data_IF_084823961181
#
_entry.id   IF_084823961181
#
_cell.length_a   1.000
_cell.length_b   1.000
_cell.length_c   1.000
_cell.angle_alpha   90.00
_cell.angle_beta   90.00
_cell.angle_gamma   90.00
#
_symmetry.space_group_name_H-M   'P 1'
#
loop_
_entity.id
_entity.type
_entity.pdbx_description
1 polymer ?
#
# COMPACT_ATOMS: atom_id res chain seq x y z
N UNK A 1 -14.16 0.43 -15.84
CA UNK A 1 -14.11 -0.33 -14.17
C UNK A 1 -13.54 0.02 -13.58
N UNK A 2 -13.83 0.25 -12.15
CA UNK A 2 -12.93 1.11 -11.22
C UNK A 2 -11.68 0.15 -10.67
N UNK A 3 -10.53 0.73 -11.10
CA UNK A 3 -9.21 -0.45 -10.26
C UNK A 3 -9.67 -0.23 -9.06
N UNK A 4 -8.84 -1.89 -8.45
CA UNK A 4 -9.17 -1.87 -6.78
C UNK A 4 -8.08 -2.37 -6.30
N UNK A 5 -7.43 -1.48 -5.78
CA UNK A 5 -6.15 -1.87 -4.82
C UNK A 5 -6.08 -1.60 -3.67
N UNK A 6 -4.97 -3.13 -2.79
CA UNK A 6 -5.11 -3.42 -1.63
C UNK A 6 -3.12 -2.81 -1.07
N UNK A 7 -2.92 -1.98 -0.32
CA UNK A 7 -1.77 -2.11 0.02
C UNK A 7 -1.05 -2.38 1.21
N UNK A 8 -0.15 -3.77 1.32
CA UNK A 8 -0.26 -4.18 2.70
C UNK A 8 1.05 -4.17 3.47
N UNK A 9 1.21 -3.90 4.62
CA UNK A 9 2.58 -3.78 4.89
C UNK A 9 2.44 -4.64 6.78
N UNK A 10 2.85 -4.89 7.50
CA UNK A 10 3.20 -5.39 8.81
C UNK A 10 2.10 -4.88 9.58
N UNK A 11 1.82 -3.73 10.03
CA UNK A 11 1.17 -3.29 11.13
C UNK A 11 0.13 -2.38 10.51
N UNK A 12 -0.31 -1.72 9.32
CA UNK A 12 -0.80 -1.04 9.10
C UNK A 12 -1.30 0.23 9.31
N UNK A 13 0.21 0.74 10.27
CA UNK A 13 0.57 2.52 10.27
C UNK A 13 1.18 3.16 10.40
N UNK A 14 2.56 2.80 9.52
CA UNK A 14 3.39 3.84 8.66
C UNK A 14 3.26 3.37 7.03
N UNK A 15 3.87 2.30 6.29
CA UNK A 15 4.03 2.11 5.03
C UNK A 15 2.38 1.49 4.45
N UNK A 16 1.58 1.23 4.45
CA UNK A 16 0.95 0.73 3.71
C UNK A 16 -0.51 1.72 4.07
N UNK A 17 -0.55 2.78 5.07
CA UNK A 17 -1.60 4.03 4.82
C UNK A 17 -1.01 5.14 4.29
N UNK A 18 0.29 5.22 3.92
CA UNK A 18 1.01 6.34 3.62
C UNK A 18 1.17 6.21 2.03
N UNK A 19 1.16 4.63 1.58
CA UNK A 19 0.69 3.88 0.53
C UNK A 19 -0.32 4.13 -0.32
N UNK A 20 -1.35 4.09 0.68
CA UNK A 20 -3.10 3.88 -0.17
C UNK A 20 -3.39 5.40 -0.29
N UNK A 21 -2.93 6.43 0.34
CA UNK A 21 -2.89 8.14 0.65
C UNK A 21 -2.13 8.31 -0.62
N UNK A 22 -0.91 7.81 -1.28
CA UNK A 22 -0.04 8.45 -2.18
C UNK A 22 -0.60 7.87 -3.27
N UNK A 23 -0.87 6.21 -3.40
CA UNK A 23 -1.07 5.76 -4.85
C UNK A 23 -2.46 6.68 -5.40
N UNK A 24 -3.37 6.16 -4.28
CA UNK A 24 -5.15 7.65 -4.85
C UNK A 24 -4.82 8.73 -4.93
N UNK A 25 -3.58 9.73 -4.21
CA UNK A 25 -3.32 10.99 -4.77
C UNK A 25 -2.71 11.10 -6.54
N UNK A 26 -1.67 10.02 -6.54
CA UNK A 26 -1.28 9.71 -7.91
C UNK A 26 -1.98 9.31 -8.69
N UNK A 27 -2.93 8.39 -8.62
CA UNK A 27 -4.16 8.43 -9.61
C UNK A 27 -4.94 9.48 -10.11
N UNK A 28 -5.69 10.03 -8.89
CA UNK A 28 -6.46 11.57 -8.77
C UNK A 28 -5.68 12.39 -9.68
N UNK A 29 -4.37 12.48 -9.76
CA UNK A 29 -3.51 13.48 -10.82
C UNK A 29 -3.34 12.97 -11.89
N UNK A 30 -3.97 11.83 -12.06
CA UNK A 30 -3.87 11.29 -13.49
C UNK A 30 -5.44 11.18 -14.20
N UNK A 31 -6.45 11.69 -13.63
CA UNK A 31 -7.74 11.10 -13.88
C UNK A 31 -8.03 9.72 -13.83
N UNK A 32 -7.20 8.80 -13.06
CA UNK A 32 -7.39 7.28 -12.96
C UNK A 32 -8.46 7.14 -11.95
N UNK A 33 -9.84 6.83 -12.49
CA UNK A 33 -10.67 5.73 -11.19
C UNK A 33 -9.84 4.26 -10.61
N UNK A 34 -9.76 4.57 -9.38
CA UNK A 34 -9.36 3.87 -8.25
C UNK A 34 -9.67 4.04 -7.45
N UNK A 35 -10.10 2.32 -6.62
CA UNK A 35 -10.73 2.29 -5.07
C UNK A 35 -9.24 1.80 -4.69
N UNK A 36 -8.81 2.10 -4.07
CA UNK A 36 -7.45 1.98 -2.69
C UNK A 36 -7.65 2.27 -1.36
N UNK A 37 -7.43 0.88 -0.71
CA UNK A 37 -7.59 0.33 0.50
C UNK A 37 -6.19 0.22 1.13
N UNK A 38 -6.10 -0.10 2.35
CA UNK A 38 -4.84 -0.62 3.17
C UNK A 38 -4.84 -1.57 4.18
N UNK A 39 -4.31 -2.80 4.20
CA UNK A 39 -4.08 -3.63 5.78
C UNK A 39 -2.60 -3.77 6.33
N UNK A 40 -3.06 -4.67 6.85
CA UNK A 40 -1.60 -5.32 7.75
C UNK A 40 -1.52 -7.05 7.43
N UNK A 41 -0.54 -7.60 7.70
CA UNK A 41 -0.27 -8.98 7.96
C UNK A 41 -0.72 -9.13 9.15
N UNK A 42 -0.15 -8.33 10.10
CA UNK A 42 -0.15 -8.57 11.65
C UNK A 42 -1.43 -8.01 12.38
N UNK A 43 -1.87 -8.06 13.41
CA UNK A 43 -3.58 -7.56 13.87
C UNK A 43 -2.98 -6.58 14.72
N UNK A 44 -2.15 -6.17 15.21
CA UNK A 44 -1.36 -5.43 16.17
C UNK A 44 -1.94 -4.37 16.76
N UNK A 45 -2.16 -3.65 15.77
CA UNK A 45 -2.69 -2.17 15.44
C UNK A 45 -3.93 -1.76 15.23
N UNK A 46 -5.17 -3.33 15.54
CA UNK A 46 -6.64 -2.86 14.82
C UNK A 46 -7.43 -1.86 15.31
N UNK A 47 -7.56 -0.48 14.45
CA UNK A 47 -8.37 0.83 15.12
C UNK A 47 -7.92 1.58 15.28
N UNK A 48 -6.09 0.92 14.81
CA UNK A 48 -5.20 2.52 15.24
C UNK A 48 -5.23 3.50 14.46
N UNK A 49 -5.13 4.48 14.45
CA UNK A 49 -4.74 5.82 13.26
C UNK A 49 -3.08 5.78 13.22
N UNK A 50 -2.61 5.92 12.08
CA UNK A 50 -1.56 6.02 11.59
C UNK A 50 -0.43 6.89 12.22
N UNK A 51 0.61 6.37 12.19
CA UNK A 51 1.88 7.00 12.55
C UNK A 51 1.88 8.58 12.90
N UNK A 52 2.12 9.08 13.84
CA UNK A 52 1.96 10.56 13.80
C UNK A 52 3.15 10.92 12.19
N UNK A 53 4.20 9.97 12.21
CA UNK A 53 5.50 10.95 11.43
C UNK A 53 4.67 10.58 10.18
N UNK A 54 4.08 9.52 10.12
CA UNK A 54 3.29 9.09 8.43
C UNK A 54 2.36 9.82 8.19
N UNK A 55 1.49 10.31 9.26
CA UNK A 55 0.52 11.79 9.15
C UNK A 55 1.22 13.42 9.07
N UNK A 56 1.89 13.39 8.99
CA UNK A 56 2.76 14.62 9.69
C UNK A 56 4.04 14.57 8.19
N UNK A 57 4.24 13.84 7.30
CA UNK A 57 4.96 13.66 6.07
C UNK A 57 3.56 13.49 5.09
N UNK A 58 2.89 12.83 5.03
CA UNK A 58 1.73 13.26 3.72
C UNK A 58 1.10 14.46 4.15
N UNK A 59 0.67 15.05 5.20
CA UNK A 59 0.72 16.71 5.45
C UNK A 59 1.49 17.19 4.95
N UNK A 60 3.13 17.34 5.11
CA UNK A 60 3.86 18.07 4.30
C UNK A 60 3.84 18.02 2.86
N UNK A 61 3.45 17.03 2.41
CA UNK A 61 3.02 16.78 1.42
C UNK A 61 1.28 17.16 0.61
N UNK A 62 0.72 18.00 1.49
CA UNK A 62 -0.46 17.97 1.04
C UNK A 62 -1.32 17.18 0.75
N UNK A 63 -1.17 15.83 1.27
CA UNK A 63 -1.75 14.46 0.75
C UNK A 63 -2.33 13.85 2.05
N UNK A 64 -4.04 14.42 1.76
CA UNK A 64 -4.51 14.00 2.84
C UNK A 64 -4.81 12.13 3.43
N UNK A 65 -4.57 11.92 4.56
CA UNK A 65 -4.93 10.76 4.99
C UNK A 65 -6.04 10.07 5.96
N UNK A 66 -6.71 9.59 5.41
CA UNK A 66 -8.08 9.05 6.57
C UNK A 66 -7.84 7.48 6.87
N UNK A 67 -7.89 6.81 7.69
CA UNK A 67 -6.96 5.49 7.48
C UNK A 67 -7.55 4.92 9.00
N UNK A 68 -7.85 3.52 8.99
CA UNK A 68 -8.02 3.27 10.64
C UNK A 68 -7.45 1.35 9.83
N UNK A 69 -6.62 1.49 11.01
CA UNK A 69 -5.90 0.18 10.85
C UNK A 69 -6.34 -0.94 10.61
N UNK A 70 -6.56 -1.62 9.91
CA UNK A 70 -7.01 -3.37 9.57
C UNK A 70 -6.18 -4.29 9.07
N UNK A 71 -6.62 -6.27 9.34
CA UNK A 71 -5.62 -7.07 9.25
C UNK A 71 -6.47 -7.14 7.63
N UNK A 72 -5.04 -7.65 7.05
CA UNK A 72 -5.80 -8.36 5.80
C UNK A 72 -6.86 -9.67 6.21
N UNK A 73 -7.74 -9.81 5.27
CA UNK A 73 -8.70 -10.92 5.63
C UNK A 73 -8.63 -12.04 4.24
N UNK A 74 -9.45 -12.97 4.36
CA UNK A 74 -9.44 -14.31 2.94
C UNK A 74 -9.93 -13.39 2.21
N UNK A 75 -11.21 -12.74 2.23
CA UNK A 75 -12.19 -11.69 1.60
C UNK A 75 -11.83 -11.06 0.30
N UNK A 76 -10.21 -10.16 1.02
CA UNK A 76 -9.44 -8.98 0.52
C UNK A 76 -9.10 -9.60 -1.15
N UNK A 77 -8.75 -11.17 -1.26
CA UNK A 77 -8.29 -11.81 -2.30
C UNK A 77 -9.60 -11.54 -3.36
N UNK A 78 -10.39 -11.59 -3.37
CA UNK A 78 -11.58 -11.64 -3.91
C UNK A 78 -12.09 -10.24 -4.04
N UNK A 79 -11.93 -9.50 -2.84
CA UNK A 79 -12.71 -8.02 -3.36
C UNK A 79 -12.07 -7.16 -3.98
N UNK A 80 -10.36 -7.34 -3.98
CA UNK A 80 -9.20 -6.47 -4.21
C UNK A 80 -8.65 -6.74 -5.99
N UNK A 81 -8.40 -6.42 -7.35
CA UNK A 81 -7.97 -6.91 -8.02
C UNK A 81 -6.26 -7.09 -7.94
N UNK A 82 -5.90 -5.67 -7.31
CA UNK A 82 -4.22 -6.18 -6.97
C UNK A 82 -3.94 -6.01 -5.41
N UNK A 83 -3.13 -6.75 -4.90
CA UNK A 83 -2.65 -6.51 -3.58
C UNK A 83 -1.02 -6.43 -3.45
N UNK A 84 -0.63 -5.54 -2.89
CA UNK A 84 0.59 -5.01 -3.13
C UNK A 84 1.55 -4.89 -2.19
N UNK A 85 1.72 -5.85 -1.92
CA UNK A 85 3.06 -5.68 -0.35
C UNK A 85 4.31 -4.83 -0.34
N UNK A 86 4.29 -4.30 0.51
CA UNK A 86 5.15 -3.52 0.80
C UNK A 86 6.68 -4.15 0.74
N UNK A 87 7.23 -5.29 1.39
CA UNK A 87 8.22 -5.92 0.98
C UNK A 87 7.95 -7.63 1.00
N UNK A 88 8.73 -8.44 1.15
CA UNK A 88 9.40 -9.43 0.94
C UNK A 88 7.97 -10.49 1.84
N UNK A 89 8.50 -10.45 3.36
CA UNK A 89 8.13 -10.89 4.15
C UNK A 89 6.19 -10.91 4.44
N UNK A 90 5.64 -9.74 3.56
CA UNK A 90 5.01 -9.03 3.84
C UNK A 90 3.99 -9.97 2.32
N UNK A 91 4.96 -10.19 1.41
CA UNK A 91 4.62 -11.09 0.28
C UNK A 91 4.12 -12.64 0.66
N UNK A 92 5.31 -13.00 1.64
CA UNK A 92 5.33 -14.53 1.82
C UNK A 92 4.02 -14.81 2.63
N UNK A 93 3.75 -13.84 3.71
CA UNK A 93 2.41 -14.04 4.52
C UNK A 93 1.02 -13.84 3.79
N UNK A 94 1.39 -13.24 3.02
CA UNK A 94 -0.23 -12.81 1.77
C UNK A 94 -0.12 -14.10 0.89
N UNK A 95 0.78 -14.59 0.94
CA UNK A 95 0.65 -15.37 -0.44
C UNK A 95 0.88 -16.97 0.39
N UNK A 96 0.45 -17.02 1.71
CA UNK A 96 0.54 -18.26 2.58
C UNK A 96 -1.15 -18.39 3.19
N UNK A 97 -1.51 -16.83 2.94
CA UNK A 97 -3.19 -16.80 3.22
C UNK A 97 -4.38 -16.89 2.37
N UNK A 98 -3.26 -16.91 0.87
CA UNK A 98 -4.27 -16.49 -0.26
C UNK A 98 -4.86 -17.77 -0.33
N UNK A 99 -6.69 -17.44 -0.74
CA UNK A 99 -7.25 -18.92 -0.88
C UNK A 99 -6.96 -19.27 -1.80
N UNK A 100 -7.46 -20.50 -2.63
CA UNK A 100 -7.22 -21.44 -4.16
C UNK A 100 -7.60 -20.86 -4.96
N UNK A 101 -9.21 -19.96 -4.74
CA UNK A 101 -10.12 -19.24 -5.43
C UNK A 101 -9.64 -18.00 -5.65
N UNK A 102 -9.12 -17.40 -4.73
CA UNK A 102 -8.61 -16.14 -4.66
C UNK A 102 -8.60 -15.47 -6.24
N UNK A 103 -8.91 -14.36 -6.64
CA UNK A 103 -8.63 -13.87 -7.94
C UNK A 103 -7.77 -12.66 -7.97
N UNK A 104 -7.29 -11.76 -6.94
CA UNK A 104 -6.52 -11.19 -6.52
C UNK A 104 -4.70 -11.16 -7.25
N UNK A 105 -4.17 -10.34 -8.09
CA UNK A 105 -2.57 -10.54 -8.58
C UNK A 105 -1.88 -9.91 -7.45
N UNK A 106 -1.59 -10.88 -6.52
CA UNK A 106 -0.63 -10.33 -5.04
C UNK A 106 1.05 -10.59 -5.80
N UNK A 107 1.81 -9.22 -5.87
CA UNK A 107 2.71 -9.22 -5.87
C UNK A 107 4.12 -8.15 -4.84
N UNK A 108 5.00 -7.75 -5.12
CA UNK A 108 5.94 -7.10 -4.53
C UNK A 108 5.91 -5.67 -4.74
N UNK A 109 5.37 -4.45 -4.13
CA UNK A 109 5.32 -3.52 -4.92
C UNK A 109 5.70 -2.38 -5.58
N UNK A 110 7.28 -2.81 -5.27
CA UNK A 110 8.71 -2.38 -5.88
C UNK A 110 8.76 -3.32 -7.35
N UNK A 111 8.38 -4.20 -7.17
CA UNK A 111 8.20 -5.04 -8.39
C UNK A 111 7.96 -4.46 -9.99
N UNK A 112 7.13 -3.23 -9.49
CA UNK A 112 6.30 -2.22 -10.77
C UNK A 112 7.74 -1.53 -11.58
N UNK A 113 8.74 -1.27 -10.48
CA UNK A 113 10.09 -0.57 -11.19
C UNK A 113 11.26 -1.10 -10.82
N UNK A 114 11.59 -1.75 -9.87
CA UNK A 114 13.29 -2.00 -9.17
C UNK A 114 13.66 -3.24 -8.46
N UNK A 115 12.32 -4.19 -8.10
CA UNK A 115 12.36 -5.24 -7.38
C UNK A 115 12.51 -4.77 -6.05
N UNK A 116 12.67 -3.71 -5.63
CA UNK A 116 12.80 -3.63 -4.37
C UNK A 116 11.98 -3.38 -3.41
N UNK A 117 11.95 -3.93 -2.07
CA UNK A 117 10.94 -3.33 -0.90
C UNK A 117 11.06 -2.14 -0.64
N UNK A 118 9.87 -1.58 0.24
CA UNK A 118 9.71 -0.39 0.67
C UNK A 118 10.39 -1.05 1.97
N UNK A 119 11.54 0.62 2.30
CA UNK A 119 12.16 0.68 3.80
C UNK A 119 10.88 0.55 4.75
N UNK A 120 11.22 0.25 6.22
CA UNK A 120 10.26 0.19 7.21
C UNK A 120 10.69 1.33 8.08
N UNK A 121 9.90 2.32 8.06
CA UNK A 121 10.42 3.14 8.97
C UNK A 121 10.48 3.68 10.48
N UNK A 122 9.70 2.58 10.38
CA UNK A 122 9.00 2.43 12.25
C UNK A 122 9.99 2.86 13.54
N UNK A 123 11.08 2.38 12.97
CA UNK A 123 12.53 2.43 14.11
C UNK A 123 13.48 3.64 13.67
N UNK A 124 13.07 4.23 12.68
CA UNK A 124 13.64 5.58 12.56
C UNK A 124 13.41 6.69 12.27
N UNK A 125 13.76 8.07 12.13
CA UNK A 125 13.58 9.49 12.42
C UNK A 125 12.55 9.43 11.22
N UNK A 126 12.56 11.22 10.90
CA UNK A 126 11.69 11.29 9.68
C UNK A 126 11.70 11.48 8.80
N UNK A 127 12.93 11.26 8.38
CA UNK A 127 13.90 11.19 7.20
C UNK A 127 14.01 9.83 6.56
N UNK A 128 13.46 8.59 7.48
CA UNK A 128 12.94 7.34 7.06
C UNK A 128 11.90 7.62 6.68
N UNK A 129 10.60 8.25 7.12
CA UNK A 129 9.15 8.84 6.43
C UNK A 129 9.57 8.99 5.45
N UNK A 130 9.99 10.00 5.33
CA UNK A 130 10.30 10.82 4.05
C UNK A 130 10.67 10.16 2.38
N UNK A 131 11.89 9.16 2.88
CA UNK A 131 12.26 7.81 1.66
C UNK A 131 11.00 6.89 1.84
N UNK A 132 10.34 6.53 3.03
CA UNK A 132 8.61 5.52 2.74
C UNK A 132 8.46 6.34 1.80
N UNK A 133 7.73 7.47 1.86
CA UNK A 133 6.72 8.27 1.28
C UNK A 133 7.52 8.26 -0.13
N UNK A 134 8.75 8.64 -0.97
CA UNK A 134 9.27 8.72 -2.14
C UNK A 134 9.29 7.01 -2.79
N UNK A 135 9.71 6.34 -2.05
CA UNK A 135 9.74 4.88 -2.28
C UNK A 135 7.69 4.64 -2.75
N UNK A 136 6.95 4.95 -1.87
CA UNK A 136 5.27 4.70 -2.69
C UNK A 136 5.11 5.34 -3.30
N UNK A 137 5.48 7.02 -3.72
CA UNK A 137 5.38 7.51 -5.15
C UNK A 137 5.66 7.14 -6.24
N UNK A 138 7.07 6.21 -6.33
CA UNK A 138 8.10 5.90 -7.10
C UNK A 138 7.14 4.73 -7.65
N UNK A 139 6.54 3.70 -6.85
CA UNK A 139 6.13 2.30 -6.96
C UNK A 139 4.55 2.44 -7.30
N UNK A 140 4.25 3.86 -6.85
CA UNK A 140 2.68 4.13 -7.71
C UNK A 140 2.47 4.74 -8.79
N UNK A 141 3.62 5.36 -9.03
CA UNK A 141 3.75 5.75 -10.81
C UNK A 141 4.15 4.71 -11.71
N UNK A 142 4.80 3.87 -11.20
CA UNK A 142 5.34 2.66 -12.11
C UNK A 142 4.30 1.38 -11.90
N UNK A 143 3.21 1.71 -10.82
CA UNK A 143 2.15 0.58 -10.71
C UNK A 143 1.16 0.75 -12.26
N UNK A 144 1.24 2.60 -11.75
CA UNK A 144 -0.23 3.32 -12.27
C UNK A 144 0.31 3.35 -13.93
N UNK A 145 1.40 3.17 -14.43
CA UNK A 145 1.73 3.08 -16.08
C UNK A 145 1.61 1.73 -16.21
N UNK A 146 2.35 0.19 -15.38
CA UNK A 146 1.79 -0.65 -16.19
C UNK A 146 0.36 -1.13 -16.36
N UNK A 147 -0.38 -0.74 -15.30
CA UNK A 147 -2.07 -1.06 -15.39
C UNK A 147 -3.12 -0.14 -16.08
N UNK A 148 -2.47 0.83 -16.47
CA UNK A 148 -2.66 1.69 -17.22
C UNK A 148 -2.69 1.15 -18.85
N UNK A 149 -1.43 0.81 -19.08
CA UNK A 149 -1.25 0.85 -20.05
C UNK A 149 -1.56 -0.57 -21.11
N UNK A 150 -2.35 -1.07 -19.99
CA UNK A 150 -2.74 -2.79 -20.24
C UNK A 150 -4.45 -2.79 -20.53
N UNK A 151 -4.65 -1.62 -20.36
CA UNK A 151 -6.08 -1.76 -20.34
C UNK A 151 -6.70 -0.94 -21.57
#
# INVERSE_FOLDING_TARGET
MTLSVLIVCLGNICRSPMGEAVLRHEATKRGIDIHVDSAGTGAYHIGEDPDYRTISTCAKHNIPINHSARQAEEADFNKFQYILAADGSNLRNLMAKKPGEGTATVRLWGSYLDNKPISDPYYGDITAFERCFEECTSFSKAFLDEVVSKN
#
